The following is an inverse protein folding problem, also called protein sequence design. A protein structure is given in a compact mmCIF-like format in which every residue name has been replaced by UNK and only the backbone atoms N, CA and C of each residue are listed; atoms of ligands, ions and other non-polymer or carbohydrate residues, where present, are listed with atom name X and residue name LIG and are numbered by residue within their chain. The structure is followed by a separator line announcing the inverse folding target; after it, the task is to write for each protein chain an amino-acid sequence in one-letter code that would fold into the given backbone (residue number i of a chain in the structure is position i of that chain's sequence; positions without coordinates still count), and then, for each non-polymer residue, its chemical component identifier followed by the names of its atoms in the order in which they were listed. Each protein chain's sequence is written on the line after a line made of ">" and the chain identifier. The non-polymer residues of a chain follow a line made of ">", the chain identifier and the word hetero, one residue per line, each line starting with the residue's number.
data_IF_419209207015
#
_entry.id   IF_419209207015
#
_cell.length_a   1.000
_cell.length_b   1.000
_cell.length_c   1.000
_cell.angle_alpha   90.00
_cell.angle_beta   90.00
_cell.angle_gamma   90.00
#
_symmetry.space_group_name_H-M   'P 1'
#
loop_
_entity.id
_entity.type
_entity.pdbx_description
1 polymer ?
#
# COMPACT_ATOMS: atom_id res chain seq x y z
N UNK A 1 23.09 -15.28 10.14
CA UNK A 1 21.79 -15.29 10.24
C UNK A 1 21.13 -14.29 9.80
N UNK A 2 20.77 -14.11 8.35
CA UNK A 2 20.32 -12.61 8.04
C UNK A 2 19.06 -12.31 9.08
N UNK A 3 18.71 -11.90 9.27
CA UNK A 3 17.94 -10.82 9.29
C UNK A 3 16.87 -10.13 8.93
N UNK A 4 16.37 -11.15 7.93
CA UNK A 4 15.22 -10.83 6.94
C UNK A 4 14.02 -9.99 8.24
N UNK A 5 14.45 -8.79 8.82
CA UNK A 5 13.39 -8.01 9.55
C UNK A 5 12.15 -8.19 8.42
N UNK A 6 11.15 -8.93 9.63
CA UNK A 6 9.88 -9.26 8.68
C UNK A 6 9.32 -7.96 7.60
N UNK A 7 9.72 -7.98 6.43
CA UNK A 7 9.22 -7.84 4.82
C UNK A 7 8.51 -6.53 5.83
N UNK A 8 9.24 -5.20 5.83
CA UNK A 8 8.18 -4.74 6.80
C UNK A 8 6.76 -3.91 5.25
N UNK A 9 5.56 -4.39 5.60
CA UNK A 9 5.45 -4.24 4.47
C UNK A 9 4.76 -3.07 3.42
N UNK A 10 5.72 -2.90 2.01
CA UNK A 10 5.99 -1.59 1.31
C UNK A 10 4.84 -1.00 1.49
N UNK A 11 3.86 -1.42 1.24
CA UNK A 11 2.52 -0.80 1.78
C UNK A 11 1.80 -0.65 3.31
N UNK A 12 1.80 0.64 2.94
CA UNK A 12 0.20 0.39 4.51
C UNK A 12 -0.96 1.37 4.44
N UNK A 13 -1.64 0.91 5.21
CA UNK A 13 -3.23 1.88 4.88
C UNK A 13 -2.79 3.17 5.76
N UNK A 14 -3.22 4.25 5.38
CA UNK A 14 -2.71 5.64 6.05
C UNK A 14 -4.67 5.81 6.19
N UNK A 15 -4.95 6.49 6.89
CA UNK A 15 -6.30 7.73 6.86
C UNK A 15 -5.56 9.11 6.25
N UNK A 16 -6.45 9.34 5.36
CA UNK A 16 -5.80 10.77 4.62
C UNK A 16 -6.48 11.85 5.08
N UNK A 17 -8.24 12.31 4.79
CA UNK A 17 -8.60 12.95 5.48
C UNK A 17 -9.77 12.71 6.11
N UNK A 18 -11.19 13.21 6.29
CA UNK A 18 -12.34 13.17 7.46
C UNK A 18 -12.76 11.49 6.71
N UNK A 19 -12.96 11.54 5.58
CA UNK A 19 -13.65 9.73 5.40
C UNK A 19 -12.33 8.92 3.77
N UNK A 20 -11.42 9.71 3.68
CA UNK A 20 -10.34 9.49 2.44
C UNK A 20 -9.39 8.37 3.29
N UNK A 21 -9.23 7.12 2.94
CA UNK A 21 -8.22 6.21 3.19
C UNK A 21 -7.23 6.55 2.00
N UNK A 22 -5.86 6.01 2.33
CA UNK A 22 -4.90 6.22 1.04
C UNK A 22 -3.63 4.22 1.59
N UNK A 23 -3.66 4.09 0.47
CA UNK A 23 -2.78 2.82 0.46
C UNK A 23 -1.21 3.64 0.59
N UNK A 24 -0.41 3.96 1.56
CA UNK A 24 0.97 4.49 1.49
C UNK A 24 1.90 3.57 1.43
N UNK A 25 2.89 4.03 0.00
CA UNK A 25 4.43 2.80 -0.26
C UNK A 25 5.03 3.67 0.51
N UNK A 26 6.02 2.95 1.25
CA UNK A 26 7.48 3.39 2.38
C UNK A 26 8.56 3.86 1.10
N UNK A 27 8.94 3.31 -0.28
CA UNK A 27 9.88 3.39 -1.00
C UNK A 27 9.65 4.41 -2.03
N UNK A 28 8.20 4.67 -2.25
CA UNK A 28 7.96 6.20 -3.46
C UNK A 28 8.01 7.23 -2.33
N UNK A 29 8.00 7.09 -0.89
CA UNK A 29 7.85 7.75 0.49
C UNK A 29 6.29 8.69 -0.02
N UNK A 30 5.09 8.10 -0.60
CA UNK A 30 4.01 8.68 -0.84
C UNK A 30 2.95 7.43 -1.08
N UNK A 31 1.28 8.44 -1.99
CA UNK A 31 0.79 7.36 -1.83
C UNK A 31 1.21 6.70 -2.71
N UNK A 32 0.88 4.86 -3.18
CA UNK A 32 0.89 3.98 -3.48
C UNK A 32 0.37 4.24 -4.77
N UNK A 33 0.95 3.77 -6.12
CA UNK A 33 0.50 4.02 -7.63
C UNK A 33 -0.29 2.68 -7.75
N UNK A 34 -1.87 2.80 -7.68
CA UNK A 34 -2.29 1.04 -8.24
C UNK A 34 -1.72 0.71 -9.44
N UNK A 35 -1.24 1.28 -10.16
CA UNK A 35 -0.49 0.89 -11.59
C UNK A 35 0.26 1.97 -11.63
N UNK A 36 0.89 1.73 -12.80
CA UNK A 36 2.25 2.19 -13.47
C UNK A 36 1.65 3.36 -14.27
N UNK A 37 1.87 4.95 -13.69
CA UNK A 37 1.44 5.90 -14.56
C UNK A 37 -0.17 6.08 -14.16
N UNK A 38 -0.73 5.13 -13.67
CA UNK A 38 -2.09 5.05 -13.04
C UNK A 38 -2.63 6.22 -12.04
N UNK A 39 -3.96 6.47 -11.25
CA UNK A 39 -4.46 6.90 -10.62
C UNK A 39 -3.25 6.31 -9.37
N UNK A 40 -3.62 7.50 -8.08
CA UNK A 40 -2.65 7.14 -6.66
C UNK A 40 -4.10 6.31 -5.62
N UNK A 41 -3.57 5.51 -5.20
CA UNK A 41 -4.39 5.00 -4.24
C UNK A 41 -4.92 6.08 -3.14
N UNK A 42 -4.93 6.92 -3.25
CA UNK A 42 -6.06 7.92 -2.77
C UNK A 42 -7.10 8.04 -2.84
N UNK A 43 -8.17 8.83 -1.30
CA UNK A 43 -9.45 8.83 -1.67
C UNK A 43 -10.50 7.22 -1.87
N UNK A 44 -9.67 6.32 -1.15
CA UNK A 44 -10.44 5.06 -1.06
C UNK A 44 -11.23 4.99 0.44
N UNK A 45 -12.04 4.20 0.23
CA UNK A 45 -12.69 3.50 2.16
C UNK A 45 -12.01 2.69 2.30
N UNK A 46 -11.46 2.65 3.87
CA UNK A 46 -10.73 1.72 4.78
C UNK A 46 -10.57 0.21 3.76
N UNK A 47 -11.90 -0.75 3.30
CA UNK A 47 -12.58 -1.71 2.92
C UNK A 47 -11.13 -1.85 1.64
N UNK A 48 -11.42 -0.87 0.70
CA UNK A 48 -10.47 -0.84 -0.61
C UNK A 48 -9.27 -0.47 -0.52
N UNK A 49 -8.33 0.51 0.74
CA UNK A 49 -6.93 0.71 0.46
C UNK A 49 -6.83 -0.50 1.14
N UNK A 50 -7.66 -1.48 2.19
CA UNK A 50 -7.03 -2.86 2.76
C UNK A 50 -7.00 -3.97 1.49
N UNK A 51 -7.55 -3.55 0.73
CA UNK A 51 -7.62 -4.39 -0.35
C UNK A 51 -6.66 -4.42 -1.67
N UNK A 52 -6.69 -3.05 -1.93
CA UNK A 52 -5.43 -2.65 -2.12
C UNK A 52 -3.64 -3.24 -1.76
N UNK A 53 -3.63 -2.92 -0.64
CA UNK A 53 -2.14 -3.63 0.31
C UNK A 53 -2.65 -4.70 0.12
N UNK A 54 -3.50 -5.68 0.58
CA UNK A 54 -3.32 -7.38 0.25
C UNK A 54 -3.10 -7.75 -1.60
N UNK A 55 -3.89 -7.20 -2.15
CA UNK A 55 -3.19 -7.15 -3.90
C UNK A 55 -2.06 -6.74 -3.61
N UNK A 56 -1.07 -6.10 -3.18
CA UNK A 56 0.10 -5.40 -3.50
C UNK A 56 1.41 -6.41 -2.59
N UNK A 57 0.74 -6.48 -1.65
CA UNK A 57 1.82 -7.19 -0.66
C UNK A 57 1.41 -9.13 -1.21
N UNK A 58 0.55 -9.58 -2.06
CA UNK A 58 -0.06 -10.85 -2.23
C UNK A 58 1.50 -11.27 -3.92
N UNK A 59 1.19 -9.68 -4.38
CA UNK A 59 2.25 -9.88 -5.97
C UNK A 59 3.55 -9.99 -5.19
N UNK A 60 4.07 -9.08 -4.16
CA UNK A 60 5.39 -9.44 -3.71
C UNK A 60 5.55 -10.52 -2.61
N UNK A 61 4.70 -11.76 -2.35
CA UNK A 61 4.89 -12.50 -2.05
C UNK A 61 4.98 -14.14 -3.09
N UNK A 62 4.27 -13.81 -3.96
CA UNK A 62 4.78 -14.93 -4.87
C UNK A 62 6.28 -15.18 -6.21
N UNK A 63 7.17 -14.67 -5.67
CA UNK A 63 8.27 -14.19 -6.36
C UNK A 63 9.55 -15.00 -5.49
#
# INVERSE_FOLDING_TARGET
>A
MNYTAPQQARFFVRKGGTDDWMVYDRELKGPAQLKKNGPFAEKLTKEQAEHIKQLLSDDLTCR
#
